data_IF_987464179897
#
_entry.id   IF_987464179897
#
_cell.length_a   1.000
_cell.length_b   1.000
_cell.length_c   1.000
_cell.angle_alpha   90.00
_cell.angle_beta   90.00
_cell.angle_gamma   90.00
#
_symmetry.space_group_name_H-M   'P 1'
#
loop_
_entity.id
_entity.type
_entity.pdbx_description
1 polymer ?
#
# COMPACT_ATOMS: atom_id res chain seq x y z
N UNK A 1 8.41 -10.97 -2.19
CA UNK A 1 7.71 -9.63 -2.55
C UNK A 1 7.45 -9.88 -0.94
N UNK A 2 6.89 -8.36 -0.58
CA UNK A 2 6.86 -7.75 1.30
C UNK A 2 5.90 -8.20 2.33
N UNK A 3 5.83 -9.78 2.06
CA UNK A 3 4.96 -10.39 2.67
C UNK A 3 3.38 -10.13 3.08
N UNK A 4 2.95 -8.93 2.07
CA UNK A 4 1.76 -8.80 1.74
C UNK A 4 0.80 -10.30 1.66
N UNK A 5 -0.33 -10.33 2.40
CA UNK A 5 -1.29 -11.14 2.70
C UNK A 5 -2.83 -10.88 1.61
N UNK A 6 -3.05 -11.61 0.67
CA UNK A 6 -3.77 -11.77 -0.01
C UNK A 6 -5.23 -11.23 0.91
N UNK A 7 -6.21 -10.29 0.43
CA UNK A 7 -7.38 -10.11 0.93
C UNK A 7 -8.47 -9.80 0.48
N UNK A 8 -10.17 -10.01 0.52
CA UNK A 8 -11.13 -9.71 0.15
C UNK A 8 -11.08 -7.90 -0.59
N UNK A 9 -11.86 -7.92 -1.59
CA UNK A 9 -11.65 -6.34 -2.17
C UNK A 9 -12.36 -5.61 -1.13
N UNK A 10 -12.74 -5.77 0.02
CA UNK A 10 -13.84 -5.01 0.62
C UNK A 10 -12.82 -4.84 1.93
N UNK A 11 -11.94 -5.66 2.15
CA UNK A 11 -11.06 -5.81 2.88
C UNK A 11 -9.71 -4.96 2.92
N UNK A 12 -9.23 -4.76 1.26
CA UNK A 12 -8.17 -4.35 0.61
C UNK A 12 -8.45 -2.60 0.71
N UNK A 13 -10.04 -2.62 0.61
CA UNK A 13 -10.16 -0.98 0.40
C UNK A 13 -10.42 -0.38 1.86
N UNK A 14 -10.77 -1.32 3.16
CA UNK A 14 -10.49 -1.13 4.45
C UNK A 14 -8.78 -0.94 4.50
N UNK A 15 -7.93 -1.45 4.63
CA UNK A 15 -6.72 -1.13 4.31
C UNK A 15 -6.25 0.06 3.40
N UNK A 16 -6.49 0.19 2.60
CA UNK A 16 -6.37 1.44 2.13
C UNK A 16 -6.61 2.79 2.14
N UNK A 17 -8.01 2.86 3.24
CA UNK A 17 -8.42 4.21 4.14
C UNK A 17 -7.66 4.02 5.46
N UNK A 18 -6.72 2.57 6.14
CA UNK A 18 -5.91 3.22 7.21
C UNK A 18 -5.05 3.42 6.79
N UNK A 19 -4.30 3.32 5.38
CA UNK A 19 -3.30 4.08 5.48
C UNK A 19 -3.12 5.29 4.97
N UNK A 20 -3.84 5.92 4.17
CA UNK A 20 -4.81 7.21 3.48
C UNK A 20 -4.65 7.97 4.80
N UNK A 21 -3.78 8.34 6.01
CA UNK A 21 -3.97 9.33 6.86
C UNK A 21 -4.66 10.59 6.86
N UNK A 22 -4.14 10.82 5.21
CA UNK A 22 -4.24 12.62 5.32
C UNK A 22 -5.77 13.01 4.53
N UNK A 23 -6.34 11.65 3.89
CA UNK A 23 -7.73 10.95 3.29
C UNK A 23 -7.17 11.82 1.99
N UNK A 24 -5.78 12.17 1.13
CA UNK A 24 -5.93 12.58 -0.45
C UNK A 24 -6.67 11.89 -1.16
N UNK A 25 -7.33 10.19 -0.67
CA UNK A 25 -7.49 9.42 -2.01
C UNK A 25 -6.46 8.55 -2.55
N UNK A 26 -5.34 8.66 -1.92
CA UNK A 26 -3.61 8.43 -2.45
C UNK A 26 -3.43 7.92 -1.38
N UNK A 27 -2.44 6.77 -1.58
CA UNK A 27 -1.25 6.60 -0.89
C UNK A 27 -0.06 7.18 -1.38
N UNK A 28 0.42 8.34 -0.38
CA UNK A 28 2.07 8.45 -0.94
C UNK A 28 3.28 7.94 -0.45
N UNK A 29 3.93 7.83 -0.85
CA UNK A 29 5.87 7.23 0.16
C UNK A 29 5.68 7.10 1.22
N UNK A 30 5.09 8.65 1.95
CA UNK A 30 5.45 8.14 3.56
C UNK A 30 4.46 7.40 4.16
N UNK A 31 3.18 7.47 3.75
CA UNK A 31 2.02 6.27 3.86
C UNK A 31 2.49 5.05 3.86
N UNK A 32 3.11 4.94 2.59
CA UNK A 32 3.22 3.43 1.65
C UNK A 32 4.33 2.45 2.68
N UNK A 33 5.15 3.38 3.22
CA UNK A 33 6.40 2.89 4.17
C UNK A 33 5.55 2.12 5.66
N UNK A 34 4.58 2.32 5.95
CA UNK A 34 3.34 2.11 6.84
C UNK A 34 2.54 0.28 6.27
N UNK A 35 2.88 0.30 4.76
CA UNK A 35 1.60 -0.55 4.32
C UNK A 35 1.37 -2.15 5.24
N UNK A 36 2.52 -2.72 5.81
CA UNK A 36 2.57 -3.85 6.19
C UNK A 36 1.77 -4.06 7.40
N UNK A 37 1.60 -2.43 8.34
CA UNK A 37 0.50 -2.30 9.64
C UNK A 37 -1.00 -2.56 9.26
N UNK A 38 -1.36 -1.80 8.15
CA UNK A 38 -2.45 -2.19 7.35
C UNK A 38 -2.92 -3.89 6.97
N UNK A 39 -2.40 -4.52 7.03
CA UNK A 39 -2.36 -5.94 7.19
C UNK A 39 -2.53 -6.54 8.68
N UNK A 40 -1.65 -6.08 9.73
CA UNK A 40 -1.14 -6.91 10.84
C UNK A 40 -0.60 -5.75 11.96
N UNK A 41 -1.21 -5.05 12.41
CA UNK A 41 -1.08 -3.65 13.76
C UNK A 41 0.49 -3.74 13.89
N UNK A 42 0.70 -4.95 14.24
CA UNK A 42 2.32 -5.35 14.95
C UNK A 42 3.55 -5.30 13.87
N UNK A 43 3.03 -4.83 12.85
CA UNK A 43 3.84 -5.71 11.86
C UNK A 43 5.37 -4.20 11.99
N UNK A 44 6.22 -4.46 10.94
CA UNK A 44 7.53 -3.72 11.27
C UNK A 44 7.05 -2.42 9.81
N UNK A 45 7.59 -1.55 9.94
CA UNK A 45 7.44 -0.51 9.05
C UNK A 45 8.73 -1.02 7.81
N UNK A 46 8.08 -0.41 6.72
CA UNK A 46 9.10 -0.77 5.69
C UNK A 46 9.89 0.61 5.43
N UNK A 47 11.19 -0.76 4.88
CA UNK A 47 12.80 0.38 4.93
C UNK A 47 13.04 1.39 3.67
N UNK A 48 13.42 2.03 3.54
CA UNK A 48 12.82 3.61 2.42
C UNK A 48 13.46 2.24 1.41
N UNK A 49 13.97 1.54 1.02
CA UNK A 49 14.39 0.95 -0.28
C UNK A 49 13.84 -0.11 -0.58
N UNK A 50 12.77 -0.71 0.49
CA UNK A 50 11.51 -1.26 0.24
C UNK A 50 10.51 -0.20 -0.42
N UNK A 51 10.28 0.46 0.64
CA UNK A 51 8.77 1.85 0.17
C UNK A 51 9.40 1.62 -1.68
N UNK A 52 10.45 2.38 -1.71
CA UNK A 52 10.64 2.80 -3.23
C UNK A 52 10.55 1.84 -4.27
N UNK A 53 10.60 0.57 -3.64
CA UNK A 53 10.86 -0.94 -4.85
C UNK A 53 9.31 -1.07 -4.63
N UNK A 54 7.92 -0.59 -3.90
CA UNK A 54 7.11 -0.89 -3.76
C UNK A 54 6.47 0.04 -4.30
N UNK A 55 6.60 0.89 -4.15
CA UNK A 55 6.10 2.39 -4.72
C UNK A 55 6.15 2.38 -6.25
N UNK A 56 7.27 1.97 -7.06
CA UNK A 56 7.62 1.46 -8.23
C UNK A 56 6.82 0.09 -8.83
N UNK A 57 6.46 -0.33 -8.12
CA UNK A 57 5.78 -2.01 -8.45
C UNK A 57 4.22 -1.85 -8.52
N UNK A 58 3.53 -0.28 -7.53
CA UNK A 58 2.48 -0.06 -7.13
C UNK A 58 2.02 1.07 -8.34
N UNK A 59 2.52 2.09 -8.34
CA UNK A 59 2.24 3.57 -9.14
C UNK A 59 2.59 2.81 -10.79
N UNK A 60 1.02 2.87 -11.01
CA UNK A 60 1.30 2.26 -12.45
C UNK A 60 1.32 3.66 -13.70
N UNK A 61 0.30 4.34 -13.25
CA UNK A 61 0.24 5.54 -14.13
C UNK A 61 1.57 6.93 -13.69
N UNK A 62 2.43 6.65 -12.71
CA UNK A 62 3.34 7.37 -12.75
C UNK A 62 3.24 8.62 -11.85
N UNK A 63 2.60 8.85 -11.38
CA UNK A 63 2.05 10.01 -11.01
C UNK A 63 2.64 10.08 -9.00
N UNK A 64 3.46 9.42 -8.87
CA UNK A 64 4.17 9.38 -7.94
C UNK A 64 2.98 8.93 -6.43
N UNK A 65 2.32 8.17 -7.02
CA UNK A 65 1.53 7.97 -5.25
C UNK A 65 0.51 6.68 -5.73
N UNK A 66 -0.67 6.11 -4.63
CA UNK A 66 -0.76 4.78 -5.94
C UNK A 66 -2.21 4.64 -4.88
N UNK A 67 -3.24 5.03 -6.49
CA UNK A 67 -4.84 4.70 -6.39
C UNK A 67 -5.10 3.66 -5.45
N UNK A 68 -6.49 3.69 -5.61
CA UNK A 68 -7.45 2.67 -5.00
C UNK A 68 -7.03 1.45 -5.60
N UNK A 69 -7.76 1.13 -7.12
CA UNK A 69 -7.27 0.57 -8.12
C UNK A 69 -5.92 -0.40 -8.11
N UNK A 70 -4.66 0.89 -8.36
CA UNK A 70 -3.18 0.43 -8.51
C UNK A 70 -2.80 -0.18 -7.11
N UNK A 71 -3.23 -0.16 -5.67
CA UNK A 71 -3.20 -0.90 -4.78
C UNK A 71 -3.83 -2.05 -4.81
N UNK A 72 -4.95 -2.07 -4.91
CA UNK A 72 -5.89 -3.32 -5.04
C UNK A 72 -5.27 -4.24 -6.14
N UNK A 73 -4.62 -3.93 -7.09
CA UNK A 73 -3.82 -4.47 -8.18
C UNK A 73 -2.56 -5.32 -7.43
N UNK A 74 -1.59 -4.18 -6.43
CA UNK A 74 -0.52 -4.49 -5.72
C UNK A 74 -0.50 -5.64 -5.15
N UNK A 75 -1.82 -5.60 -4.17
CA UNK A 75 -2.25 -6.63 -3.30
C UNK A 75 -2.83 -8.18 -3.64
N UNK A 76 -3.44 -7.93 -4.85
CA UNK A 76 -3.67 -9.24 -5.40
C UNK A 76 -2.90 -9.67 -6.28
N UNK A 77 -1.95 -9.27 -6.51
CA UNK A 77 -0.65 -9.84 -7.40
C UNK A 77 0.50 -10.46 -6.21
N UNK A 78 0.55 -10.39 -4.87
CA UNK A 78 1.03 -10.54 -3.34
C UNK A 78 0.94 -11.89 -3.34
#
# INVERSE_FOLDING_TARGET
MVGLKKKSADDVKKVFHILDKDKSGFIEEDELGFILKGFSPDARDLSAKETKTLMAAGDKDGDGKIGVDEFSTLVAES
#
